data_IF_643731080966
#
_entry.id   IF_643731080966
#
_cell.length_a   1.000
_cell.length_b   1.000
_cell.length_c   1.000
_cell.angle_alpha   90.00
_cell.angle_beta   90.00
_cell.angle_gamma   90.00
#
_symmetry.space_group_name_H-M   'P 1'
#
loop_
_entity.id
_entity.type
_entity.pdbx_description
1 polymer ?
#
# COMPACT_ATOMS: atom_id res chain seq x y z
N UNK A 1 14.76 -13.09 -5.14
CA UNK A 1 13.76 -13.92 -6.20
C UNK A 1 13.59 -13.60 -7.46
N UNK A 2 13.75 -14.26 -9.00
CA UNK A 2 13.59 -13.85 -10.03
C UNK A 2 13.26 -14.64 -10.53
N UNK A 3 12.52 -13.94 -11.80
CA UNK A 3 12.02 -15.16 -12.79
C UNK A 3 11.01 -16.16 -12.80
N UNK A 4 10.13 -15.94 -11.93
CA UNK A 4 8.82 -16.70 -10.98
C UNK A 4 7.52 -16.53 -11.94
N UNK A 5 6.99 -17.82 -11.92
CA UNK A 5 5.55 -18.19 -13.07
C UNK A 5 4.51 -17.42 -11.71
N UNK A 6 4.12 -17.64 -10.68
CA UNK A 6 3.61 -16.80 -10.19
C UNK A 6 4.44 -15.57 -8.82
N UNK A 7 3.47 -15.34 -7.99
CA UNK A 7 4.00 -14.73 -6.56
C UNK A 7 5.30 -15.56 -6.41
N UNK A 8 6.20 -14.85 -5.67
CA UNK A 8 7.24 -15.24 -5.13
C UNK A 8 7.37 -15.77 -3.36
N UNK A 9 6.41 -14.78 -3.21
CA UNK A 9 6.32 -15.20 -1.55
C UNK A 9 4.84 -15.35 -1.39
N UNK A 10 3.86 -16.19 -0.81
CA UNK A 10 2.62 -16.23 -1.23
C UNK A 10 2.58 -16.47 0.39
N UNK A 11 1.67 -15.96 1.42
CA UNK A 11 1.49 -16.33 2.79
C UNK A 11 -0.36 -16.62 2.79
N UNK A 12 -0.49 -17.82 3.01
CA UNK A 12 -2.19 -17.93 3.42
C UNK A 12 -2.46 -18.45 4.42
N UNK A 13 -3.78 -17.82 4.68
CA UNK A 13 -4.91 -18.49 5.93
C UNK A 13 -4.36 -17.86 6.95
N UNK A 14 -3.53 -16.69 7.17
CA UNK A 14 -3.58 -15.85 8.77
C UNK A 14 -1.85 -17.12 9.71
N UNK A 15 -2.06 -18.58 9.30
CA UNK A 15 -2.12 -19.24 9.81
C UNK A 15 -1.85 -19.05 11.32
N UNK A 16 -0.17 -18.39 11.61
CA UNK A 16 0.00 -18.37 12.94
C UNK A 16 0.06 -16.76 12.96
N UNK A 17 0.04 -16.09 12.02
CA UNK A 17 1.14 -15.03 11.50
C UNK A 17 2.34 -14.72 12.04
N UNK A 18 2.99 -13.58 12.89
CA UNK A 18 4.43 -13.45 12.90
C UNK A 18 5.27 -13.87 12.13
N UNK A 19 5.20 -13.64 11.22
CA UNK A 19 5.81 -14.01 9.59
C UNK A 19 6.77 -12.32 9.74
N UNK A 20 8.13 -12.25 9.16
CA UNK A 20 8.78 -11.67 8.95
C UNK A 20 9.44 -11.76 7.53
N UNK A 21 8.97 -11.05 6.60
CA UNK A 21 9.38 -11.14 5.13
C UNK A 21 10.44 -9.48 4.93
N UNK A 22 11.58 -9.92 4.84
CA UNK A 22 12.48 -8.90 5.14
C UNK A 22 14.14 -9.21 4.34
N UNK A 23 14.42 -7.63 3.70
CA UNK A 23 16.05 -7.97 3.10
C UNK A 23 15.98 -8.13 1.57
N UNK A 24 14.95 -8.42 1.20
CA UNK A 24 14.49 -9.41 -0.45
C UNK A 24 14.29 -8.26 -1.49
N UNK A 25 15.23 -9.02 -2.48
CA UNK A 25 14.65 -8.12 -3.72
C UNK A 25 14.06 -8.96 -4.94
N UNK A 26 13.09 -8.70 -5.21
CA UNK A 26 12.08 -9.65 -6.14
C UNK A 26 11.46 -8.62 -7.04
N UNK A 27 11.01 -9.39 -8.37
CA UNK A 27 11.30 -8.71 -9.65
C UNK A 27 11.32 -9.79 -10.96
N UNK A 28 10.38 -9.59 -11.60
CA UNK A 28 10.28 -10.26 -12.54
C UNK A 28 9.59 -11.87 -12.30
N UNK A 29 8.03 -11.29 -11.69
CA UNK A 29 7.79 -12.24 -10.69
C UNK A 29 5.68 -12.36 -11.40
N UNK A 30 5.36 -13.24 -11.35
CA UNK A 30 3.67 -13.32 -12.20
C UNK A 30 4.07 -13.14 -13.35
N UNK A 31 4.62 -14.06 -13.97
CA UNK A 31 4.97 -14.59 -15.41
C UNK A 31 3.84 -15.10 -15.90
N UNK A 32 3.26 -16.09 -15.48
CA UNK A 32 2.16 -16.77 -15.81
C UNK A 32 0.80 -17.11 -15.41
N UNK A 33 0.53 -16.81 -14.64
CA UNK A 33 -0.66 -15.58 -13.93
C UNK A 33 -0.91 -14.53 -14.01
N UNK A 34 -1.92 -13.58 -13.35
CA UNK A 34 -2.52 -12.35 -13.44
C UNK A 34 -2.84 -12.05 -11.59
N UNK A 35 -3.38 -10.74 -12.11
CA UNK A 35 -3.84 -10.23 -10.70
C UNK A 35 -3.14 -9.97 -9.37
N UNK A 36 -1.93 -10.89 -8.98
CA UNK A 36 -1.63 -10.37 -7.54
C UNK A 36 0.14 -10.08 -7.69
N UNK A 37 0.93 -10.09 -6.44
CA UNK A 37 2.06 -9.24 -6.60
C UNK A 37 3.37 -10.11 -6.86
N UNK A 38 4.56 -9.27 -6.79
CA UNK A 38 5.74 -10.29 -5.88
C UNK A 38 5.60 -10.89 -4.93
N UNK A 39 4.79 -10.09 -3.67
CA UNK A 39 4.43 -10.71 -2.64
C UNK A 39 2.67 -10.65 -2.35
N UNK A 40 2.09 -11.63 -2.18
CA UNK A 40 0.82 -12.17 -2.00
C UNK A 40 0.32 -12.76 -0.86
N UNK A 41 -0.47 -12.21 -0.21
CA UNK A 41 -0.99 -12.97 1.28
C UNK A 41 -3.03 -12.88 0.99
N UNK A 42 -3.13 -13.71 1.67
CA UNK A 42 -4.82 -14.02 1.49
C UNK A 42 -5.78 -14.63 2.97
N UNK A 43 -6.20 -14.34 3.80
CA UNK A 43 -6.77 -15.31 4.81
C UNK A 43 -8.37 -15.66 4.70
N UNK A 44 -8.81 -16.79 4.04
CA UNK A 44 -9.52 -16.99 3.76
C UNK A 44 -10.39 -18.38 4.80
N UNK A 45 -9.23 -18.71 5.53
CA UNK A 45 -9.45 -19.98 6.64
C UNK A 45 -9.00 -19.56 8.31
N UNK A 46 -9.20 -19.21 9.30
CA UNK A 46 -9.14 -18.73 10.67
C UNK A 46 -8.54 -20.18 11.36
N UNK A 47 -6.99 -19.69 11.63
CA UNK A 47 -6.48 -20.90 12.49
C UNK A 47 -6.64 -20.79 14.09
N UNK A 48 -6.23 -21.45 15.25
CA UNK A 48 -6.05 -21.11 16.25
C UNK A 48 -4.17 -20.82 16.67
N UNK A 49 -4.81 -19.38 17.31
CA UNK A 49 -3.56 -18.82 17.42
C UNK A 49 -3.38 -18.12 18.92
N UNK A 50 -2.58 -17.54 19.63
CA UNK A 50 -2.48 -16.73 20.81
C UNK A 50 -2.52 -15.19 20.34
N UNK A 51 -2.54 -14.71 19.55
CA UNK A 51 -2.34 -13.32 18.88
C UNK A 51 -2.84 -12.53 19.86
N UNK A 52 -4.16 -12.56 20.42
CA UNK A 52 -4.92 -11.69 20.54
C UNK A 52 -3.94 -11.52 22.22
N UNK A 53 -3.61 -12.81 22.83
CA UNK A 53 -3.10 -12.70 24.15
C UNK A 53 -2.24 -13.92 24.39
N UNK A 54 -0.83 -13.79 24.20
CA UNK A 54 0.35 -14.93 24.83
C UNK A 54 -0.47 -15.88 25.59
N UNK A 55 -0.68 -17.11 25.53
CA UNK A 55 -0.81 -18.17 26.00
C UNK A 55 -2.54 -18.47 26.07
N UNK A 56 -3.51 -17.74 25.38
CA UNK A 56 -4.82 -17.90 25.52
C UNK A 56 -5.16 -17.92 23.92
N UNK A 57 -5.84 -18.88 23.89
CA UNK A 57 -6.30 -19.59 22.22
C UNK A 57 -7.32 -18.57 22.08
N UNK A 58 -6.65 -18.46 20.62
CA UNK A 58 -7.87 -17.30 19.74
C UNK A 58 -7.70 -17.28 18.52
N UNK A 59 -8.95 -16.68 17.81
CA UNK A 59 -8.69 -16.76 16.16
C UNK A 59 -8.10 -15.73 15.70
N UNK A 60 -7.21 -14.85 16.28
CA UNK A 60 -6.11 -13.30 16.01
C UNK A 60 -4.94 -14.30 15.83
N UNK A 61 -4.59 -14.18 14.24
CA UNK A 61 -3.05 -14.44 14.18
C UNK A 61 -2.56 -13.15 14.83
N UNK A 62 -1.13 -13.29 15.45
CA UNK A 62 -0.11 -12.51 15.42
C UNK A 62 0.27 -11.49 14.21
N UNK A 63 0.91 -10.32 14.58
CA UNK A 63 1.16 -9.35 13.38
C UNK A 63 2.16 -9.86 12.73
N UNK A 64 2.48 -9.79 11.37
CA UNK A 64 3.15 -9.89 10.33
C UNK A 64 3.81 -8.93 10.02
N UNK A 65 5.22 -8.72 9.34
CA UNK A 65 5.75 -7.48 9.12
C UNK A 65 6.43 -7.88 7.64
N UNK A 66 5.98 -6.54 6.85
CA UNK A 66 6.95 -6.98 5.34
C UNK A 66 7.55 -5.93 5.52
N UNK A 67 9.12 -5.84 5.42
CA UNK A 67 10.00 -4.79 5.54
C UNK A 67 11.47 -4.66 4.77
N UNK A 68 11.70 -3.39 4.64
CA UNK A 68 13.03 -3.52 3.76
C UNK A 68 13.24 -4.32 2.23
N UNK A 69 12.12 -4.44 1.72
CA UNK A 69 12.60 -5.31 0.41
C UNK A 69 12.12 -4.10 -0.74
N UNK A 70 12.87 -4.95 -1.36
CA UNK A 70 13.22 -4.17 -3.06
C UNK A 70 12.42 -4.76 -4.23
N UNK A 71 10.81 -4.22 -4.45
CA UNK A 71 9.81 -5.15 -5.18
C UNK A 71 9.39 -3.95 -6.80
N UNK A 72 9.79 -4.75 -7.52
CA UNK A 72 9.41 -4.61 -8.69
C UNK A 72 8.16 -5.10 -9.14
N UNK A 73 7.08 -4.49 -9.59
CA UNK A 73 5.85 -4.72 -10.10
C UNK A 73 5.26 -4.57 -11.40
N UNK A 74 6.40 -5.75 -12.14
CA UNK A 74 6.44 -5.46 -13.58
C UNK A 74 5.56 -7.22 -14.34
N UNK A 75 5.37 -7.25 -15.29
CA UNK A 75 4.80 -8.35 -15.74
C UNK A 75 3.00 -8.37 -15.64
N UNK A 76 2.44 -9.34 -15.13
CA UNK A 76 1.24 -9.18 -15.08
C UNK A 76 0.95 -9.07 -13.61
N UNK A 77 2.05 -8.85 -12.66
CA UNK A 77 1.24 -8.35 -11.45
C UNK A 77 0.67 -7.14 -11.01
N UNK A 78 0.07 -7.07 -10.27
CA UNK A 78 -0.97 -5.63 -10.19
C UNK A 78 -0.39 -4.86 -8.93
N UNK A 79 -0.10 -5.45 -7.81
CA UNK A 79 0.25 -4.74 -6.85
C UNK A 79 1.68 -5.05 -6.35
N UNK A 80 2.73 -4.77 -5.59
CA UNK A 80 3.84 -5.15 -5.10
C UNK A 80 3.82 -5.97 -4.18
N UNK A 81 2.80 -5.10 -3.14
CA UNK A 81 2.55 -6.19 -1.89
C UNK A 81 0.94 -6.29 -1.72
N UNK A 82 0.45 -7.71 -2.64
CA UNK A 82 -1.40 -8.10 -2.57
C UNK A 82 -1.46 -8.42 -1.41
N UNK A 83 -2.24 -7.40 -0.58
CA UNK A 83 -2.97 -8.16 0.65
C UNK A 83 -4.13 -8.79 -0.15
N UNK A 84 -4.39 -9.51 -0.62
CA UNK A 84 -5.96 -10.18 -0.78
C UNK A 84 -6.94 -10.78 -0.62
N UNK A 85 -7.86 -11.11 -0.66
CA UNK A 85 -8.82 -11.57 0.43
C UNK A 85 -8.75 -12.30 1.53
N UNK A 86 -9.61 -11.26 2.77
CA UNK A 86 -9.20 -11.31 3.79
C UNK A 86 -8.16 -11.42 4.71
N UNK A 87 -6.94 -10.98 4.49
CA UNK A 87 -5.29 -10.23 4.77
C UNK A 87 -6.20 -9.91 5.92
N UNK A 88 -5.21 -9.65 7.01
CA UNK A 88 -5.41 -8.94 8.21
C UNK A 88 -4.04 -8.56 9.31
N UNK A 89 -3.78 -7.80 9.98
CA UNK A 89 -2.64 -7.90 10.87
C UNK A 89 -1.31 -7.94 10.32
N UNK A 90 -1.02 -7.32 9.51
CA UNK A 90 0.26 -6.88 8.88
C UNK A 90 0.63 -5.61 9.05
N UNK A 91 1.86 -5.34 9.42
CA UNK A 91 2.56 -3.99 9.39
C UNK A 91 3.29 -4.00 8.03
N UNK A 92 3.44 -3.33 6.70
CA UNK A 92 4.41 -2.78 5.63
C UNK A 92 4.99 -1.91 6.01
N UNK A 93 6.29 -1.76 5.88
CA UNK A 93 7.29 -1.12 6.30
C UNK A 93 8.46 -0.46 5.90
N UNK A 94 8.80 0.19 5.28
CA UNK A 94 10.52 0.46 4.46
C UNK A 94 10.47 -0.26 3.45
N UNK A 95 9.52 -0.63 2.73
CA UNK A 95 10.05 -1.13 1.26
C UNK A 95 9.99 0.06 0.30
N UNK A 96 10.94 -0.43 -1.12
CA UNK A 96 10.93 0.24 -1.97
C UNK A 96 10.28 -0.28 -3.00
N UNK A 97 9.21 0.16 -3.51
CA UNK A 97 8.59 -0.69 -4.57
C UNK A 97 8.07 0.30 -5.70
N UNK A 98 8.60 -0.32 -6.63
CA UNK A 98 8.50 -0.02 -8.03
C UNK A 98 7.20 -0.72 -9.13
N UNK A 99 6.82 0.09 -10.04
CA UNK A 99 5.38 0.09 -10.72
C UNK A 99 4.12 -0.52 -9.77
N UNK A 100 3.60 0.35 -9.03
CA UNK A 100 2.72 -0.56 -7.96
C UNK A 100 2.63 -0.03 -6.61
N UNK A 101 1.27 0.55 -6.00
CA UNK A 101 0.77 1.16 -4.82
C UNK A 101 0.38 -0.07 -4.30
N UNK A 102 -0.29 0.52 -2.97
CA UNK A 102 -0.65 -0.44 -2.09
C UNK A 102 -2.18 -0.50 -2.36
N UNK A 103 -2.53 -1.82 -2.01
CA UNK A 103 -3.82 -2.65 -2.20
C UNK A 103 -4.57 -2.29 -1.02
N UNK A 104 -6.00 -1.94 -1.19
CA UNK A 104 -6.76 -1.99 0.43
C UNK A 104 -7.87 -2.55 -0.39
N UNK A 105 -7.96 -3.78 0.19
CA UNK A 105 -9.52 -4.19 -0.24
C UNK A 105 -9.85 -5.88 0.65
N UNK A 106 -10.77 -5.95 1.07
CA UNK A 106 -11.02 -6.79 2.13
C UNK A 106 -10.10 -6.73 3.41
N UNK A 107 -10.30 -7.96 4.26
CA UNK A 107 -9.47 -8.17 5.17
C UNK A 107 -9.86 -6.67 6.45
N UNK A 108 -8.37 -6.90 7.19
CA UNK A 108 -8.69 -5.21 8.14
C UNK A 108 -7.40 -5.88 9.08
N UNK A 109 -6.75 -4.62 9.65
CA UNK A 109 -6.01 -4.38 10.57
C UNK A 109 -4.35 -4.40 9.71
N UNK A 110 -4.42 -3.81 8.55
CA UNK A 110 -3.15 -3.49 7.79
C UNK A 110 -2.49 -2.04 8.09
N UNK A 111 -1.53 -2.30 8.44
CA UNK A 111 -0.64 -0.58 8.56
C UNK A 111 0.63 -0.31 7.67
N UNK A 112 0.44 0.30 6.95
CA UNK A 112 1.64 0.87 6.18
C UNK A 112 2.52 2.36 6.56
N UNK A 113 3.69 2.27 6.61
CA UNK A 113 4.03 2.66 6.85
C UNK A 113 5.82 3.61 6.57
N UNK A 114 6.29 4.41 5.80
CA UNK A 114 7.43 4.86 5.51
C UNK A 114 8.02 3.88 4.49
N UNK A 115 6.94 3.84 3.44
CA UNK A 115 7.19 2.96 2.19
C UNK A 115 7.48 4.08 1.84
N UNK A 116 8.43 3.62 0.22
CA UNK A 116 8.49 4.28 -0.76
C UNK A 116 7.74 3.78 -2.67
N UNK A 117 6.53 4.02 -2.61
CA UNK A 117 6.10 4.37 -3.94
C UNK A 117 6.82 4.76 -5.22
N UNK A 118 6.82 4.10 -6.27
CA UNK A 118 7.36 4.71 -6.79
C UNK A 118 7.01 4.56 -8.19
N UNK A 119 6.27 5.15 -8.83
CA UNK A 119 6.08 5.55 -10.28
C UNK A 119 4.41 4.27 -11.02
N UNK A 120 3.72 3.90 -9.48
CA UNK A 120 2.29 3.20 -9.71
C UNK A 120 1.87 3.95 -10.88
N UNK A 121 1.45 4.56 -11.45
CA UNK A 121 0.83 5.24 -12.96
C UNK A 121 1.49 5.40 -14.13
N UNK A 122 2.56 4.70 -13.90
CA UNK A 122 3.23 3.85 -15.07
C UNK A 122 2.33 2.49 -15.77
N UNK A 123 1.85 2.20 -14.79
CA UNK A 123 1.11 0.67 -14.88
C UNK A 123 -0.16 0.99 -15.20
N UNK A 124 -1.17 0.96 -16.42
CA UNK A 124 -2.12 1.10 -16.77
C UNK A 124 -3.27 -0.48 -16.68
N UNK A 125 -3.03 -1.02 -15.59
CA UNK A 125 -3.84 -2.21 -15.12
C UNK A 125 -4.88 -1.78 -13.89
N UNK A 126 -6.49 -2.61 -14.13
CA UNK A 126 -7.70 -2.64 -13.50
C UNK A 126 -6.84 -2.44 -12.25
N UNK A 127 -7.34 -1.72 -10.93
CA UNK A 127 -6.36 -1.50 -9.95
C UNK A 127 -5.34 -1.25 -9.50
N UNK A 128 -4.35 -0.80 -10.33
CA UNK A 128 -3.26 0.06 -10.23
C UNK A 128 -3.14 1.15 -10.50
N UNK A 129 -2.73 2.38 -10.54
CA UNK A 129 -2.37 3.95 -10.77
C UNK A 129 -2.34 4.67 -9.97
N UNK A 130 -2.11 4.43 -9.14
CA UNK A 130 -2.07 5.59 -7.65
C UNK A 130 -1.19 4.94 -6.73
N UNK A 131 -0.85 5.46 -5.86
CA UNK A 131 0.13 4.82 -5.00
C UNK A 131 -0.97 4.10 -3.64
N UNK A 132 -1.95 4.86 -3.34
CA UNK A 132 -2.68 3.98 -2.23
C UNK A 132 -4.14 4.04 -3.01
N UNK A 133 -4.55 2.42 -3.26
CA UNK A 133 -6.17 2.14 -3.95
C UNK A 133 -6.44 1.65 -2.59
N UNK A 134 -7.86 2.23 -2.40
CA UNK A 134 -8.82 1.73 -1.43
C UNK A 134 -10.29 1.52 -2.35
N UNK A 135 -10.49 0.25 -2.23
CA UNK A 135 -11.41 -0.52 -2.88
C UNK A 135 -12.53 -0.87 -2.27
N UNK A 136 -13.60 0.36 -2.39
CA UNK A 136 -15.20 0.29 -2.27
C UNK A 136 -15.22 -0.09 -0.31
N UNK A 137 -14.53 0.53 0.37
CA UNK A 137 -14.86 0.31 2.04
C UNK A 137 -16.13 0.00 2.28
N UNK A 138 -15.87 -0.64 3.07
CA UNK A 138 -17.95 -0.83 3.22
C UNK A 138 -18.10 -1.00 5.30
N UNK A 139 -18.39 -0.23 5.81
CA UNK A 139 -18.84 -0.13 7.09
C UNK A 139 -19.08 -1.45 7.67
N UNK A 140 -18.55 -2.48 8.33
CA UNK A 140 -18.95 -3.84 9.60
C UNK A 140 -18.69 -5.39 8.15
N UNK A 141 -17.92 -4.82 6.59
CA UNK A 141 -18.19 -5.47 5.93
C UNK A 141 -16.51 -5.75 5.22
N UNK A 142 -15.95 -4.64 4.87
CA UNK A 142 -14.47 -4.36 4.29
C UNK A 142 -14.06 -3.68 4.19
N UNK A 143 -12.14 -3.24 3.63
CA UNK A 143 -11.55 -2.23 3.92
C UNK A 143 -11.41 -1.34 4.78
N UNK A 144 -11.26 -1.82 6.11
CA UNK A 144 -11.71 -1.37 7.27
C UNK A 144 -11.00 -0.33 8.10
N UNK A 145 -10.91 1.06 6.65
CA UNK A 145 -10.05 2.43 7.41
C UNK A 145 -8.91 1.89 7.39
N UNK A 146 -7.89 1.47 6.92
CA UNK A 146 -6.59 0.98 7.34
C UNK A 146 -5.91 2.04 7.56
N UNK A 147 -4.33 2.21 8.16
CA UNK A 147 -3.64 3.49 8.02
C UNK A 147 -2.84 2.95 7.33
N UNK A 148 -2.04 4.56 6.60
CA UNK A 148 -1.23 4.50 5.68
C UNK A 148 -0.69 5.84 5.73
N UNK A 149 0.15 6.08 6.37
CA UNK A 149 1.10 7.59 7.08
C UNK A 149 2.43 7.59 6.68
N UNK A 150 3.10 8.72 7.08
CA UNK A 150 4.49 8.50 6.37
C UNK A 150 5.12 8.29 5.15
N UNK A 151 4.08 8.06 4.09
CA UNK A 151 4.63 7.28 3.17
C UNK A 151 5.31 8.34 1.86
N UNK A 152 6.27 7.93 1.29
CA UNK A 152 6.48 8.74 -0.09
C UNK A 152 6.05 8.01 -1.56
N UNK A 153 4.90 8.95 -2.00
CA UNK A 153 4.40 8.63 -3.00
C UNK A 153 5.26 9.35 -4.17
N UNK A 154 5.73 8.56 -5.36
CA UNK A 154 6.00 9.49 -6.26
C UNK A 154 5.29 9.16 -7.71
N UNK A 155 4.84 9.90 -8.48
CA UNK A 155 3.99 9.80 -9.87
C UNK A 155 4.83 10.16 -11.16
N UNK A 156 4.56 9.75 -11.70
CA UNK A 156 5.36 9.87 -13.21
C UNK A 156 4.29 10.66 -14.39
N UNK A 157 3.16 10.51 -14.28
CA UNK A 157 2.27 11.22 -15.44
C UNK A 157 1.15 11.77 -14.77
N UNK A 158 0.43 10.95 -13.63
CA UNK A 158 -0.87 11.38 -13.28
C UNK A 158 -0.71 12.20 -12.40
N UNK A 159 -1.57 13.14 -11.86
CA UNK A 159 -1.51 13.97 -10.47
C UNK A 159 -2.15 13.27 -9.44
N UNK A 160 -3.27 12.02 -9.53
CA UNK A 160 -4.26 11.61 -8.25
C UNK A 160 -3.23 10.72 -8.02
N UNK A 161 -2.92 10.60 -6.89
CA UNK A 161 -2.07 10.02 -5.75
C UNK A 161 -2.73 8.69 -4.93
N UNK A 162 -4.15 9.24 -4.69
CA UNK A 162 -5.29 8.25 -4.03
C UNK A 162 -6.34 8.16 -5.07
N UNK A 163 -6.68 6.36 -5.15
CA UNK A 163 -8.01 5.98 -5.26
C UNK A 163 -8.72 5.08 -4.42
N UNK A 164 -9.96 5.98 -3.63
CA UNK A 164 -10.50 6.07 -2.80
C UNK A 164 -12.07 5.77 -3.48
N UNK A 165 -12.45 4.77 -3.59
CA UNK A 165 -13.89 4.60 -4.62
C UNK A 165 -15.65 4.95 -3.93
N UNK A 166 -15.63 4.85 -2.72
CA UNK A 166 -16.95 4.93 -2.08
C UNK A 166 -16.43 6.34 -0.88
N UNK A 167 -15.26 7.32 -1.39
CA UNK A 167 -15.00 8.44 -0.68
C UNK A 167 -16.33 9.77 -1.10
N UNK A 168 -16.93 9.65 0.14
CA UNK A 168 -18.02 10.88 0.55
C UNK A 168 -18.21 11.31 1.68
N UNK A 169 -17.92 12.67 1.46
CA UNK A 169 -18.34 13.57 2.35
C UNK A 169 -18.78 13.87 3.73
N UNK A 170 -19.67 13.58 2.93
CA UNK A 170 -21.42 13.39 4.19
C UNK A 170 -20.96 12.20 4.71
N UNK A 171 -20.55 10.79 4.29
CA UNK A 171 -20.11 9.67 5.62
C UNK A 171 -18.98 9.34 5.07
N UNK A 172 -17.92 10.39 5.94
CA UNK A 172 -16.72 9.83 5.63
C UNK A 172 -15.80 8.45 5.94
N UNK A 173 -16.08 7.39 5.45
CA UNK A 173 -15.17 5.94 5.28
C UNK A 173 -14.21 5.84 4.25
N UNK A 174 -12.99 6.62 4.65
CA UNK A 174 -11.57 6.67 3.74
C UNK A 174 -10.51 6.04 5.03
N UNK A 175 -9.14 5.51 4.61
CA UNK A 175 -8.67 5.22 5.15
C UNK A 175 -7.78 6.34 6.55
N UNK A 176 -7.25 5.79 7.03
CA UNK A 176 -6.29 7.03 7.69
C UNK A 176 -4.85 7.90 7.36
N UNK A 177 -5.01 8.66 7.11
CA UNK A 177 -3.70 9.65 6.29
C UNK A 177 -3.59 10.00 6.71
N UNK A 178 -1.88 10.59 6.91
CA UNK A 178 -1.05 11.50 7.87
C UNK A 178 0.35 11.90 7.32
N UNK A 179 1.04 12.97 7.10
CA UNK A 179 2.36 12.82 7.12
C UNK A 179 3.25 12.28 5.96
N UNK A 180 2.28 12.09 5.04
CA UNK A 180 2.71 11.54 3.71
C UNK A 180 3.33 12.78 2.73
N UNK A 181 4.11 12.27 1.56
CA UNK A 181 5.14 12.87 0.70
C UNK A 181 4.68 12.85 -0.36
N UNK A 182 4.07 13.43 -0.98
CA UNK A 182 3.17 13.19 -2.06
C UNK A 182 4.25 13.80 -3.57
N UNK A 183 4.68 13.24 -4.78
CA UNK A 183 5.90 14.09 -5.51
C UNK A 183 5.09 13.76 -6.87
N UNK A 184 4.13 14.55 -7.30
CA UNK A 184 3.82 14.92 -8.37
C UNK A 184 4.34 14.63 -9.79
N UNK A 185 4.08 14.77 -11.38
CA UNK A 185 5.04 15.37 -12.32
C UNK A 185 4.48 17.37 -12.49
N UNK A 186 5.39 17.70 -13.20
CA UNK A 186 5.97 19.12 -12.80
C UNK A 186 4.69 19.89 -14.02
N UNK A 187 4.42 20.94 -13.38
CA UNK A 187 2.91 21.70 -13.74
C UNK A 187 2.03 21.27 -13.82
N UNK A 188 1.48 20.57 -12.86
CA UNK A 188 0.00 19.73 -12.33
C UNK A 188 -0.35 19.99 -10.97
N UNK A 189 -1.21 20.11 -10.72
CA UNK A 189 -1.63 20.67 -8.69
C UNK A 189 -2.23 18.67 -8.94
N UNK A 190 -2.05 18.31 -7.67
CA UNK A 190 -2.50 17.33 -7.17
C UNK A 190 -4.01 17.18 -7.52
N UNK A 191 -4.37 15.93 -7.43
CA UNK A 191 -6.03 16.06 -7.26
C UNK A 191 -6.57 14.35 -6.38
N UNK A 192 -7.47 14.97 -5.54
CA UNK A 192 -8.23 14.09 -4.50
C UNK A 192 -9.50 13.83 -4.98
N UNK A 193 -9.54 13.08 -5.12
CA UNK A 193 -11.61 12.41 -5.63
C UNK A 193 -12.13 12.18 -4.95
N UNK A 194 -13.50 12.72 -4.86
CA UNK A 194 -14.38 12.35 -3.03
C UNK A 194 -15.80 13.11 -3.66
N UNK A 195 -16.67 12.62 -3.60
CA UNK A 195 -17.89 12.94 -3.44
C UNK A 195 -18.73 14.31 -2.28
N UNK A 196 -18.52 15.62 -3.38
CA UNK A 196 -19.22 16.47 -2.35
C UNK A 196 -20.92 16.81 -2.30
N UNK A 197 -21.77 16.51 -1.94
CA UNK A 197 -23.43 16.77 -1.85
C UNK A 197 -23.82 15.95 -3.29
N UNK A 198 -23.30 15.07 -3.65
CA UNK A 198 -23.81 13.72 -4.52
C UNK A 198 -22.79 14.08 -5.85
N UNK A 199 -21.78 14.83 -5.88
CA UNK A 199 -20.99 15.52 -7.07
C UNK A 199 -20.04 14.72 -6.95
N UNK A 200 -19.17 14.11 -7.87
CA UNK A 200 -18.19 13.55 -7.88
C UNK A 200 -17.21 15.08 -8.15
N UNK A 201 -16.14 15.38 -7.20
CA UNK A 201 -15.37 16.20 -7.55
C UNK A 201 -14.32 16.59 -6.84
N UNK A 202 -12.47 16.77 -7.62
CA UNK A 202 -11.45 16.89 -7.23
C UNK A 202 -11.41 17.92 -6.59
N UNK A 203 -10.75 17.27 -5.38
CA UNK A 203 -9.91 18.46 -4.62
C UNK A 203 -8.19 18.90 -4.59
N UNK A 204 -8.08 20.02 -4.06
CA UNK A 204 -6.18 20.19 -4.06
C UNK A 204 -6.29 19.50 -2.56
N UNK A 205 -5.10 19.66 -2.30
CA UNK A 205 -4.46 19.45 -0.96
C UNK A 205 -5.36 20.37 0.14
N UNK A 206 -5.25 21.66 0.46
CA UNK A 206 -5.58 22.71 1.09
C UNK A 206 -7.49 21.99 1.37
N UNK A 207 -8.25 22.01 0.48
CA UNK A 207 -9.66 21.35 0.84
C UNK A 207 -9.62 20.21 1.02
N UNK A 208 -8.55 19.39 1.16
CA UNK A 208 -8.57 17.92 1.63
C UNK A 208 -8.37 17.89 2.87
N UNK A 209 -7.30 18.44 3.26
CA UNK A 209 -6.85 18.75 4.70
C UNK A 209 -8.16 19.56 5.37
N UNK A 210 -9.03 20.43 4.50
CA UNK A 210 -9.81 20.93 5.46
C UNK A 210 -11.02 20.18 5.76
N UNK A 211 -11.23 18.83 5.52
CA UNK A 211 -12.23 17.83 5.90
C UNK A 211 -11.37 17.22 7.39
N UNK A 212 -10.22 17.49 7.91
CA UNK A 212 -9.53 16.99 8.70
C UNK A 212 -8.85 15.42 8.25
N UNK A 213 -8.69 15.61 7.14
CA UNK A 213 -8.03 14.16 6.10
C UNK A 213 -6.68 14.49 5.70
N UNK A 214 -5.80 13.70 6.09
CA UNK A 214 -4.23 13.38 5.27
C UNK A 214 -3.70 14.75 5.81
N UNK A 215 -3.74 14.78 6.76
CA UNK A 215 -3.35 16.18 7.88
C UNK A 215 -1.38 15.91 7.94
N UNK A 216 -0.82 17.15 7.44
CA UNK A 216 0.32 16.92 7.89
C UNK A 216 1.08 16.86 6.24
N UNK A 217 0.51 15.79 5.17
CA UNK A 217 0.85 15.66 4.04
C UNK A 217 1.55 16.94 3.39
N UNK A 218 2.27 16.49 2.31
CA UNK A 218 2.81 17.74 1.63
C UNK A 218 3.12 17.08 0.46
N UNK A 219 2.63 18.04 -1.10
CA UNK A 219 2.56 17.81 -2.55
C UNK A 219 4.11 18.50 -2.99
N UNK A 220 4.44 17.70 -3.98
CA UNK A 220 5.92 18.72 -4.71
C UNK A 220 6.22 18.26 -6.00
N UNK A 221 6.79 18.66 -6.57
CA UNK A 221 7.08 18.36 -7.99
C UNK A 221 8.44 16.87 -7.47
N UNK A 222 7.57 15.65 -8.85
CA UNK A 222 8.43 14.65 -8.57
C UNK A 222 9.95 15.31 -9.38
N UNK A 223 11.02 14.33 -8.60
CA UNK A 223 12.19 15.17 -8.63
C UNK A 223 13.50 14.16 -9.99
N UNK A 224 14.48 14.00 -9.63
CA UNK A 224 14.86 13.39 -11.35
C UNK A 224 14.76 11.84 -10.60
N UNK A 225 15.48 10.76 -11.35
CA UNK A 225 15.55 9.54 -11.08
C UNK A 225 16.93 9.10 -9.93
N UNK A 226 18.23 9.68 -10.53
CA UNK A 226 18.81 9.77 -9.13
C UNK A 226 18.86 9.82 -7.94
N UNK A 227 17.71 10.70 -7.56
CA UNK A 227 17.17 11.18 -6.41
C UNK A 227 16.22 10.01 -5.54
N UNK A 228 15.16 9.60 -6.59
CA UNK A 228 14.24 8.78 -6.03
C UNK A 228 15.18 7.84 -6.02
N UNK A 229 15.97 7.04 -6.56
CA UNK A 229 16.94 5.78 -6.18
C UNK A 229 18.05 6.12 -5.29
N UNK A 230 18.37 7.21 -5.18
CA UNK A 230 19.19 7.56 -3.66
C UNK A 230 18.01 7.73 -2.23
N UNK A 231 16.98 7.85 -2.55
CA UNK A 231 16.13 7.66 -1.11
C UNK A 231 15.96 5.95 -0.94
N UNK A 232 15.93 4.99 -2.07
CA UNK A 232 15.69 3.61 -1.76
C UNK A 232 16.48 3.37 -1.21
N UNK A 233 18.64 3.76 -1.82
CA UNK A 233 19.35 3.04 -1.24
C UNK A 233 19.49 3.74 0.06
N UNK A 234 19.12 4.51 0.73
CA UNK A 234 19.52 5.60 2.08
C UNK A 234 18.50 4.83 2.89
N UNK A 235 16.93 4.04 2.49
CA UNK A 235 16.19 3.40 3.41
C UNK A 235 16.85 2.13 3.75
N UNK A 236 17.10 1.37 2.26
CA UNK A 236 17.29 -0.33 2.14
C UNK A 236 18.86 -0.48 2.78
N UNK A 237 19.26 0.42 3.08
CA UNK A 237 21.20 0.71 3.58
C UNK A 237 20.79 0.00 4.86
N UNK A 238 20.18 0.40 5.70
CA UNK A 238 20.22 -0.12 7.15
C UNK A 238 20.83 1.22 8.13
N UNK A 239 20.96 1.23 9.03
CA UNK A 239 22.02 1.78 9.92
C UNK A 239 22.91 0.23 10.85
N UNK A 240 24.52 0.64 10.14
CA UNK A 240 24.87 -0.87 11.11
C UNK A 240 24.72 -1.16 12.53
N UNK A 241 23.70 -0.86 13.56
CA UNK A 241 23.77 -1.13 14.65
C UNK A 241 22.87 -1.90 15.06
N UNK A 242 22.03 -2.89 14.11
CA UNK A 242 21.00 -3.88 14.42
C UNK A 242 20.96 -4.67 13.66
N UNK A 243 22.33 -5.42 13.18
CA UNK A 243 22.65 -7.01 12.37
C UNK A 243 22.68 -7.67 13.89
#
# INVERSE_FOLDING_TARGET
MFNIPRAAINVNDGYYGNHTISWNVLFNTVRETSDHGPINTWDRQPFLSDGRRSGVASLWQHQSFIHHNLLFNNYNSIFPIDHDDGSCFYEDSYNFQIYGGKKNFLGHSKFDHHEIYVYPDTKRILGTGTCLFDQAPKRGSSGWNETWIQNTCVLYSSPIPYNIWNCNTADLFVPYLADNKIFIPRGKEVEFVCEIDGISTTLDLEDWQAFDLDLGTTVQTAPNMKTIIQWGRDMLKGTPSLR
#
